data_IF_925658832164
#
_entry.id   IF_925658832164
#
_cell.length_a   1.000
_cell.length_b   1.000
_cell.length_c   1.000
_cell.angle_alpha   90.00
_cell.angle_beta   90.00
_cell.angle_gamma   90.00
#
_symmetry.space_group_name_H-M   'P 1'
#
loop_
_entity.id
_entity.type
_entity.pdbx_description
1 polymer ?
#
# COMPACT_ATOMS: atom_id res chain seq x y z
N UNK A 1 5.55 0.65 35.51
CA UNK A 1 4.98 1.27 34.24
C UNK A 1 6.51 1.01 33.17
N UNK A 2 5.46 0.68 32.20
CA UNK A 2 6.85 0.25 30.83
C UNK A 2 7.63 1.54 30.76
N UNK A 3 8.86 1.51 30.56
CA UNK A 3 10.01 2.57 30.09
C UNK A 3 9.19 2.83 28.39
N UNK A 4 9.33 4.42 28.28
CA UNK A 4 8.84 5.14 27.22
C UNK A 4 9.37 4.95 26.58
N UNK A 5 9.45 4.39 25.29
CA UNK A 5 10.08 3.67 23.85
C UNK A 5 10.42 5.19 23.59
N UNK A 6 12.03 4.94 23.38
CA UNK A 6 12.98 6.52 23.04
C UNK A 6 13.05 6.41 21.61
N UNK A 7 12.41 6.92 20.64
CA UNK A 7 12.73 6.64 18.94
C UNK A 7 13.16 8.51 18.82
N UNK A 8 14.76 8.69 18.45
CA UNK A 8 14.85 9.47 17.78
C UNK A 8 15.03 9.69 16.42
N UNK A 9 14.51 10.90 15.83
CA UNK A 9 14.23 10.64 13.96
C UNK A 9 15.47 11.97 13.75
N UNK A 10 16.38 11.62 12.60
CA UNK A 10 17.08 12.51 12.14
C UNK A 10 16.09 13.98 11.63
N UNK A 11 17.18 15.02 11.60
CA UNK A 11 16.78 15.81 11.25
C UNK A 11 16.75 16.63 10.38
N UNK A 12 16.21 15.41 9.00
CA UNK A 12 16.30 15.56 7.41
C UNK A 12 15.30 15.63 6.77
N UNK A 13 15.44 16.36 6.07
CA UNK A 13 13.65 16.95 4.90
C UNK A 13 14.18 16.28 3.94
N UNK A 14 13.11 15.86 2.71
CA UNK A 14 13.24 15.74 1.33
C UNK A 14 13.95 16.39 0.44
N UNK A 15 13.64 18.04 0.92
CA UNK A 15 14.36 19.18 0.14
C UNK A 15 15.47 18.76 0.25
N UNK A 16 16.42 18.39 1.16
CA UNK A 16 18.15 18.21 1.52
C UNK A 16 18.46 17.89 0.49
N UNK A 17 20.26 18.12 0.00
CA UNK A 17 20.68 17.07 -1.11
C UNK A 17 20.97 16.32 -0.58
N UNK A 18 21.19 14.65 -1.46
CA UNK A 18 21.49 13.27 -0.48
C UNK A 18 22.79 13.20 -0.14
N UNK A 19 23.75 14.01 -0.39
CA UNK A 19 24.91 14.45 0.50
C UNK A 19 25.04 14.41 1.98
N UNK A 20 24.01 16.05 2.21
CA UNK A 20 23.51 16.53 3.51
C UNK A 20 22.74 15.60 4.30
N UNK A 21 21.95 14.64 3.71
CA UNK A 21 21.02 13.64 4.28
C UNK A 21 21.88 12.84 4.69
N UNK A 22 22.96 11.98 4.27
CA UNK A 22 23.97 11.54 4.30
C UNK A 22 24.75 12.12 5.76
N UNK A 23 25.29 12.75 5.54
CA UNK A 23 26.34 13.85 6.98
C UNK A 23 24.96 13.58 8.05
N UNK A 24 23.83 14.06 7.74
CA UNK A 24 22.87 13.90 9.64
C UNK A 24 22.72 12.72 9.65
N UNK A 25 22.60 11.83 9.02
CA UNK A 25 22.15 10.28 8.98
C UNK A 25 23.29 9.81 10.00
N UNK A 26 24.58 10.29 9.29
CA UNK A 26 25.93 9.93 10.34
C UNK A 26 26.18 10.02 11.45
N UNK A 27 25.59 11.86 11.28
CA UNK A 27 25.90 12.65 12.59
C UNK A 27 24.50 12.31 14.04
N UNK A 28 23.92 11.68 12.97
CA UNK A 28 22.75 11.43 14.23
C UNK A 28 23.14 9.94 15.15
N UNK A 29 23.35 9.40 13.90
CA UNK A 29 24.20 7.32 14.58
C UNK A 29 25.00 8.03 15.57
N UNK A 30 26.06 8.89 15.18
CA UNK A 30 26.72 8.77 15.92
C UNK A 30 26.62 9.75 17.50
N UNK A 31 25.85 10.90 17.89
CA UNK A 31 25.32 10.85 18.71
C UNK A 31 24.32 10.25 19.86
N UNK A 32 23.56 9.91 18.73
CA UNK A 32 22.51 8.56 19.79
C UNK A 32 23.97 7.65 20.26
N UNK A 33 24.75 7.10 19.72
CA UNK A 33 25.57 6.01 19.89
C UNK A 33 26.07 6.53 21.10
N UNK A 34 26.84 7.64 20.80
CA UNK A 34 27.61 8.02 22.52
C UNK A 34 26.96 8.77 23.45
N UNK A 35 25.12 8.31 23.37
CA UNK A 35 24.44 8.32 24.72
C UNK A 35 24.71 6.84 25.69
N UNK A 36 24.79 6.05 24.71
CA UNK A 36 25.03 4.46 25.11
C UNK A 36 26.36 3.67 25.66
N UNK A 37 26.48 3.34 26.67
CA UNK A 37 27.90 2.58 27.16
C UNK A 37 27.90 1.05 26.08
N UNK A 38 29.10 1.67 25.18
CA UNK A 38 29.50 -0.16 23.90
C UNK A 38 28.37 -0.42 23.52
N UNK A 39 27.62 0.72 22.58
CA UNK A 39 26.49 0.55 21.54
C UNK A 39 26.91 0.09 20.02
N UNK A 40 26.07 -0.93 20.29
CA UNK A 40 25.98 -2.07 18.68
C UNK A 40 24.74 -1.57 17.68
N UNK A 41 25.43 -1.04 16.77
CA UNK A 41 24.55 -0.69 15.93
C UNK A 41 23.82 -1.86 14.82
N UNK A 42 22.25 -1.69 15.00
CA UNK A 42 21.86 -2.84 14.34
C UNK A 42 20.62 -1.56 13.25
N UNK A 43 21.05 -2.68 11.93
CA UNK A 43 20.55 -2.48 11.35
C UNK A 43 19.37 -3.16 10.60
N UNK A 44 18.02 -2.51 10.44
CA UNK A 44 16.66 -3.59 10.10
C UNK A 44 16.22 -2.97 8.72
N UNK A 45 15.43 -3.57 8.03
CA UNK A 45 14.70 -3.89 6.83
C UNK A 45 14.14 -4.38 6.38
N UNK A 46 13.11 -4.30 5.73
CA UNK A 46 11.73 -5.58 5.42
C UNK A 46 11.17 -5.07 4.39
N UNK A 47 11.38 -5.52 3.31
CA UNK A 47 11.27 -5.96 1.42
C UNK A 47 9.78 -6.72 1.46
N UNK A 48 9.44 -6.42 0.73
CA UNK A 48 8.37 -6.78 0.26
C UNK A 48 8.04 -6.69 -1.51
N UNK A 49 7.79 -7.77 -2.57
CA UNK A 49 8.32 -7.59 -3.69
C UNK A 49 6.80 -7.67 -4.54
N UNK A 50 6.69 -7.44 -5.64
CA UNK A 50 5.73 -7.28 -6.76
C UNK A 50 4.70 -8.61 -6.74
N UNK A 51 5.42 -10.11 -6.87
CA UNK A 51 4.47 -10.76 -6.33
C UNK A 51 4.14 -11.55 -5.03
N UNK A 52 4.13 -10.01 -4.07
CA UNK A 52 4.09 -10.36 -2.73
C UNK A 52 4.82 -11.28 -1.59
N UNK A 53 5.86 -11.69 -2.52
CA UNK A 53 7.07 -12.32 -1.32
C UNK A 53 7.26 -11.01 -0.44
N UNK A 54 7.44 -11.89 0.67
CA UNK A 54 7.66 -10.73 1.94
C UNK A 54 8.96 -11.71 2.20
N UNK A 55 9.84 -10.59 3.13
CA UNK A 55 11.71 -10.70 3.90
C UNK A 55 11.47 -9.36 4.73
N UNK A 56 12.01 -9.99 6.12
CA UNK A 56 13.12 -8.66 6.78
C UNK A 56 14.78 -9.57 6.87
N UNK A 57 15.41 -8.60 7.42
CA UNK A 57 16.70 -8.85 7.50
C UNK A 57 17.23 -7.72 8.54
N UNK A 58 18.15 -8.47 9.51
CA UNK A 58 18.90 -7.58 10.63
C UNK A 58 20.33 -7.97 10.22
N UNK A 59 21.37 -6.89 10.84
CA UNK A 59 22.66 -6.42 10.30
C UNK A 59 22.88 -5.46 11.61
N UNK A 60 24.33 -5.80 11.78
CA UNK A 60 25.33 -5.26 12.48
C UNK A 60 26.60 -5.40 12.29
N UNK A 61 27.32 -4.25 12.27
CA UNK A 61 28.89 -4.24 11.49
C UNK A 61 29.63 -4.12 12.69
N UNK A 62 29.22 -4.16 14.00
CA UNK A 62 29.92 -4.23 15.20
C UNK A 62 30.15 -5.51 15.70
N UNK A 63 28.87 -6.13 15.49
CA UNK A 63 28.98 -7.75 16.07
C UNK A 63 30.06 -9.17 14.89
N UNK A 64 30.52 -10.01 15.93
CA UNK A 64 30.61 -10.96 15.16
C UNK A 64 29.18 -11.79 14.69
N UNK A 65 28.93 -12.13 13.52
CA UNK A 65 27.97 -12.66 12.57
C UNK A 65 27.72 -14.01 13.77
N UNK A 66 26.39 -14.21 14.17
CA UNK A 66 26.23 -15.28 14.86
C UNK A 66 26.47 -16.49 14.21
N UNK A 67 26.53 -17.87 14.74
CA UNK A 67 27.30 -19.02 14.23
C UNK A 67 26.95 -19.80 13.01
N UNK A 68 24.77 -19.21 12.79
CA UNK A 68 24.24 -19.18 11.89
C UNK A 68 24.10 -18.41 10.38
N UNK A 69 25.33 -17.18 10.67
CA UNK A 69 24.95 -15.56 9.80
C UNK A 69 24.21 -14.95 10.55
N UNK A 70 23.88 -13.61 10.09
CA UNK A 70 23.11 -12.53 10.25
C UNK A 70 21.80 -12.70 9.82
N UNK A 71 20.55 -12.78 10.63
CA UNK A 71 19.36 -12.89 10.76
C UNK A 71 18.87 -12.51 9.35
N UNK A 72 18.37 -13.32 8.47
CA UNK A 72 17.74 -13.00 7.29
C UNK A 72 16.52 -13.96 7.03
N UNK A 73 15.24 -13.36 6.85
CA UNK A 73 14.18 -14.94 6.82
C UNK A 73 12.84 -14.53 6.21
N UNK A 74 12.39 -15.45 5.61
CA UNK A 74 11.13 -15.04 4.76
C UNK A 74 9.97 -14.65 5.68
N UNK A 75 9.48 -13.93 5.16
CA UNK A 75 7.63 -13.47 6.08
C UNK A 75 6.84 -14.07 5.53
N UNK A 76 5.32 -14.11 5.80
CA UNK A 76 3.95 -14.63 5.35
C UNK A 76 4.21 -14.14 3.70
N UNK A 77 3.65 -14.76 2.95
CA UNK A 77 3.32 -14.10 1.21
C UNK A 77 2.06 -13.03 1.78
N UNK A 78 2.20 -11.95 1.12
CA UNK A 78 1.01 -10.97 1.34
C UNK A 78 1.05 -10.04 2.41
N UNK A 79 2.34 -9.80 3.42
CA UNK A 79 2.74 -9.03 4.38
C UNK A 79 2.93 -7.95 4.07
N UNK A 80 2.62 -6.71 4.80
CA UNK A 80 2.66 -5.19 4.61
C UNK A 80 4.44 -4.95 4.66
N UNK A 81 4.59 -3.46 3.77
CA UNK A 81 6.19 -3.45 4.43
C UNK A 81 6.14 -3.25 5.73
N UNK A 82 5.22 -2.49 6.54
CA UNK A 82 5.19 -2.05 7.84
C UNK A 82 5.72 -3.54 8.67
N UNK A 83 4.72 -4.19 8.26
CA UNK A 83 4.95 -5.97 8.81
C UNK A 83 6.43 -6.05 8.87
N UNK A 84 6.88 -6.14 7.78
CA UNK A 84 8.05 -6.74 7.45
C UNK A 84 9.51 -6.33 8.38
N UNK A 85 9.17 -4.46 8.49
CA UNK A 85 10.03 -3.40 9.61
C UNK A 85 9.90 -4.36 10.81
N UNK A 86 8.59 -4.54 11.07
CA UNK A 86 8.17 -4.67 12.89
C UNK A 86 9.01 -6.12 13.26
N UNK A 87 8.52 -7.15 12.09
CA UNK A 87 9.79 -8.03 12.42
C UNK A 87 11.36 -8.13 12.69
N UNK A 88 11.72 -7.23 11.79
CA UNK A 88 13.33 -7.07 11.86
C UNK A 88 13.31 -6.50 12.99
N UNK A 89 12.99 -5.37 13.37
CA UNK A 89 12.69 -5.08 14.95
C UNK A 89 12.80 -5.83 16.12
N UNK A 90 11.67 -6.32 15.73
CA UNK A 90 11.42 -7.97 16.60
C UNK A 90 12.67 -8.62 16.90
N UNK A 91 13.05 -8.64 15.81
CA UNK A 91 14.57 -9.86 15.57
C UNK A 91 15.75 -9.10 16.20
N UNK A 92 16.14 -7.71 16.33
CA UNK A 92 17.47 -7.07 16.62
C UNK A 92 16.84 -7.01 18.18
N UNK A 93 15.39 -6.70 18.62
CA UNK A 93 15.12 -6.87 20.47
C UNK A 93 15.24 -8.01 20.88
N UNK A 94 15.40 -9.41 20.07
CA UNK A 94 15.33 -10.64 20.47
C UNK A 94 17.36 -10.31 20.82
N UNK A 95 17.73 -10.60 19.83
CA UNK A 95 19.42 -10.54 19.49
C UNK A 95 19.73 -9.51 20.36
N UNK A 96 19.43 -8.29 20.77
CA UNK A 96 19.67 -7.39 22.01
C UNK A 96 19.58 -8.44 23.58
N UNK A 97 18.80 -8.56 23.46
CA UNK A 97 18.23 -9.41 25.26
C UNK A 97 19.14 -10.53 25.32
N UNK A 98 18.72 -11.30 24.31
CA UNK A 98 19.86 -12.93 24.17
C UNK A 98 21.32 -12.71 24.78
N UNK A 99 21.91 -11.44 23.78
CA UNK A 99 23.47 -11.06 24.11
C UNK A 99 23.09 -10.14 25.24
N UNK A 100 22.50 -10.08 25.89
CA UNK A 100 22.64 -8.92 26.69
C UNK A 100 23.89 -7.52 26.46
N UNK A 101 22.92 -7.43 25.29
CA UNK A 101 24.27 -6.00 24.93
C UNK A 101 23.36 -4.54 24.48
N UNK A 102 23.85 -3.66 24.80
CA UNK A 102 23.13 -2.31 24.87
C UNK A 102 23.07 -1.51 23.17
N UNK A 103 22.12 -0.95 22.39
CA UNK A 103 22.03 -1.51 21.26
C UNK A 103 21.52 0.06 20.42
N UNK A 104 22.10 0.57 19.64
CA UNK A 104 21.18 1.29 19.05
C UNK A 104 20.55 0.76 17.33
N UNK A 105 19.34 0.72 17.67
CA UNK A 105 18.33 0.09 16.27
C UNK A 105 18.17 1.09 15.45
N UNK A 106 18.33 1.37 14.48
CA UNK A 106 18.19 1.78 12.97
C UNK A 106 17.32 1.05 11.92
N UNK A 107 16.23 1.92 11.62
CA UNK A 107 14.97 1.42 11.14
C UNK A 107 14.81 2.78 10.08
N UNK A 108 14.56 3.01 8.92
CA UNK A 108 14.04 3.59 7.36
C UNK A 108 12.62 3.52 7.77
N UNK A 109 12.18 2.82 8.36
CA UNK A 109 10.62 2.82 8.27
C UNK A 109 10.08 3.71 9.09
N UNK A 110 9.45 5.05 9.33
CA UNK A 110 9.43 5.75 10.46
C UNK A 110 7.61 5.07 10.53
N UNK A 111 6.85 4.30 9.65
CA UNK A 111 5.60 3.96 9.85
C UNK A 111 5.59 2.83 10.70
N UNK A 112 6.59 2.13 10.99
CA UNK A 112 6.92 0.85 11.92
C UNK A 112 7.29 1.74 13.33
N UNK A 113 7.98 2.61 13.73
CA UNK A 113 8.61 3.38 14.69
C UNK A 113 7.18 3.64 15.30
N UNK A 114 6.51 4.25 14.47
CA UNK A 114 5.61 5.18 15.02
C UNK A 114 4.24 4.12 15.29
N UNK A 115 4.19 3.38 14.82
CA UNK A 115 3.51 2.12 15.10
C UNK A 115 3.56 1.39 16.77
N UNK A 116 4.97 1.47 17.57
CA UNK A 116 5.60 1.10 18.80
C UNK A 116 5.44 2.26 19.66
N UNK A 117 5.32 3.23 18.83
CA UNK A 117 4.79 4.43 20.02
C UNK A 117 3.25 4.77 20.51
N UNK A 118 2.66 4.62 19.40
CA UNK A 118 1.17 4.35 18.85
C UNK A 118 0.64 3.08 18.94
N UNK A 119 0.75 1.82 19.40
CA UNK A 119 0.15 0.98 19.30
C UNK A 119 -1.61 0.58 18.62
N UNK A 120 -1.64 -0.04 17.27
CA UNK A 120 -2.74 0.04 16.47
C UNK A 120 -3.70 -1.15 16.62
N UNK A 121 -4.62 -1.42 16.89
CA UNK A 121 -5.24 -2.85 16.84
C UNK A 121 -5.02 -3.94 15.95
N UNK A 122 -4.17 -3.56 14.92
CA UNK A 122 -3.73 -4.80 13.47
C UNK A 122 -3.00 -4.84 13.66
N UNK A 123 -1.66 -4.50 14.40
CA UNK A 123 0.16 -4.80 14.96
C UNK A 123 0.01 -5.25 16.16
N UNK A 124 -0.98 -5.35 17.06
CA UNK A 124 -1.01 -5.28 18.51
C UNK A 124 0.00 -6.23 19.26
N UNK A 125 -0.42 -7.60 18.57
CA UNK A 125 0.19 -8.96 18.99
C UNK A 125 1.75 -8.64 18.55
N UNK A 126 1.97 -8.34 17.37
CA UNK A 126 3.76 -7.92 16.87
C UNK A 126 3.91 -6.84 18.27
N UNK A 127 3.58 -5.77 17.86
CA UNK A 127 4.16 -4.94 18.51
C UNK A 127 3.92 -4.94 20.58
N UNK A 128 2.68 -5.62 20.60
CA UNK A 128 3.53 -6.22 22.30
C UNK A 128 4.25 -7.12 22.35
N UNK A 129 5.14 -8.10 21.54
CA UNK A 129 6.11 -8.98 21.86
C UNK A 129 7.25 -8.08 21.82
N UNK A 130 7.36 -6.74 20.63
CA UNK A 130 8.57 -6.23 20.74
C UNK A 130 8.12 -5.46 22.22
N UNK A 131 7.30 -4.75 22.84
CA UNK A 131 7.38 -4.06 24.15
C UNK A 131 7.66 -4.70 25.18
N UNK A 132 7.58 -6.08 25.11
CA UNK A 132 7.40 -7.29 26.47
C UNK A 132 8.94 -7.26 26.56
N UNK A 133 10.00 -7.41 25.10
CA UNK A 133 10.77 -7.82 25.33
C UNK A 133 11.70 -6.48 25.68
N UNK A 134 11.39 -5.29 24.81
CA UNK A 134 12.09 -3.91 25.68
C UNK A 134 11.83 -4.19 27.07
N UNK A 135 10.51 -4.52 28.06
CA UNK A 135 10.50 -4.44 29.12
C UNK A 135 11.54 -5.25 29.73
N UNK A 136 11.64 -6.54 29.03
CA UNK A 136 12.83 -7.63 29.74
C UNK A 136 14.05 -6.84 29.87
N UNK A 137 14.00 -6.30 28.63
CA UNK A 137 15.67 -5.37 28.44
C UNK A 137 15.68 -4.31 29.53
N UNK A 138 14.72 -3.69 29.74
CA UNK A 138 14.83 -2.63 30.63
C UNK A 138 15.37 -3.37 32.27
N UNK A 139 14.73 -4.47 32.53
CA UNK A 139 14.54 -5.79 33.82
C UNK A 139 16.39 -5.48 33.59
N UNK A 140 17.01 -5.72 32.86
CA UNK A 140 18.32 -5.99 32.93
C UNK A 140 19.42 -5.05 32.52
N UNK A 141 18.64 -3.91 32.88
CA UNK A 141 19.63 -2.55 32.30
C UNK A 141 19.96 -2.54 31.54
N UNK A 142 19.54 -3.18 30.07
CA UNK A 142 20.02 -2.86 28.88
C UNK A 142 19.10 -1.28 28.56
N UNK A 143 20.48 -0.77 27.39
CA UNK A 143 20.20 0.52 27.25
C UNK A 143 19.82 0.34 25.27
N UNK A 144 18.32 0.25 25.22
CA UNK A 144 18.37 0.24 24.02
C UNK A 144 17.04 1.77 23.33
N UNK A 145 17.81 2.21 22.14
CA UNK A 145 17.31 3.33 21.64
C UNK A 145 17.23 3.18 20.08
N UNK A 146 15.76 3.32 19.59
CA UNK A 146 15.59 3.78 18.36
C UNK A 146 15.72 5.00 17.51
N UNK A 147 16.52 4.66 16.38
CA UNK A 147 17.00 5.87 15.56
C UNK A 147 16.17 5.81 14.33
N UNK A 148 15.45 6.82 13.69
CA UNK A 148 15.03 6.74 12.49
C UNK A 148 16.22 7.41 11.58
N UNK A 149 16.28 6.59 10.31
CA UNK A 149 16.74 7.34 8.87
C UNK A 149 15.94 7.02 7.81
N UNK A 150 16.32 8.27 6.74
CA UNK A 150 15.12 8.06 5.77
C UNK A 150 16.18 7.08 4.43
N UNK A 151 15.28 6.45 3.93
CA UNK A 151 14.96 5.16 3.53
C UNK A 151 16.13 5.77 1.61
N UNK A 152 17.34 4.84 0.97
CA UNK A 152 18.22 5.53 0.40
C UNK A 152 19.13 6.64 0.30
N UNK A 153 19.73 6.90 1.48
CA UNK A 153 20.74 7.42 1.61
C UNK A 153 22.12 7.70 1.73
N UNK A 154 22.23 6.21 0.68
CA UNK A 154 23.45 5.97 0.22
C UNK A 154 24.49 5.42 1.17
N UNK A 155 23.75 5.35 2.51
CA UNK A 155 24.70 4.49 3.39
C UNK A 155 24.88 3.00 3.28
N UNK A 156 26.46 2.63 2.75
CA UNK A 156 26.89 1.51 3.03
C UNK A 156 26.21 0.42 3.35
N UNK A 157 25.87 0.39 4.54
CA UNK A 157 25.08 -0.65 5.27
C UNK A 157 23.71 -0.39 5.05
N UNK A 158 23.10 0.76 4.60
CA UNK A 158 21.25 0.74 4.43
C UNK A 158 21.43 -0.14 3.07
N UNK A 159 22.21 -0.21 2.20
CA UNK A 159 22.40 -0.43 1.18
C UNK A 159 22.43 -1.61 0.84
N UNK A 160 23.03 -2.29 1.89
CA UNK A 160 23.66 -3.64 2.18
C UNK A 160 22.14 -4.31 2.85
N UNK A 161 21.59 -3.50 3.91
CA UNK A 161 20.44 -4.09 4.15
C UNK A 161 19.21 -4.50 3.19
N UNK A 162 18.83 -3.03 2.28
CA UNK A 162 18.00 -3.74 1.02
C UNK A 162 18.10 -4.93 0.35
N UNK A 163 19.39 -5.06 -0.21
CA UNK A 163 19.71 -5.96 -0.57
C UNK A 163 19.62 -7.55 0.04
N UNK A 164 20.25 -7.50 1.17
CA UNK A 164 19.81 -8.71 2.13
C UNK A 164 18.43 -9.23 2.70
N UNK A 165 17.16 -8.07 2.67
CA UNK A 165 15.88 -8.23 2.87
C UNK A 165 15.34 -8.49 1.35
N UNK A 166 15.69 -8.21 0.24
CA UNK A 166 15.21 -8.65 -0.96
C UNK A 166 15.47 -10.19 -1.59
N UNK A 167 16.87 -10.42 -0.78
CA UNK A 167 17.27 -11.72 -0.75
C UNK A 167 15.98 -12.79 0.04
N UNK A 168 16.31 -12.45 1.21
CA UNK A 168 15.53 -13.02 2.15
C UNK A 168 14.20 -13.43 1.49
N UNK A 169 13.34 -12.59 0.63
CA UNK A 169 12.01 -12.88 -0.24
C UNK A 169 11.76 -13.88 -1.06
N UNK A 170 13.46 -14.61 -1.31
CA UNK A 170 13.20 -14.96 -2.26
C UNK A 170 13.70 -16.86 -1.54
N UNK A 171 13.54 -16.92 -0.32
CA UNK A 171 14.14 -17.73 0.85
C UNK A 171 12.90 -18.78 0.87
N UNK A 172 12.84 -20.33 1.24
CA UNK A 172 11.66 -20.98 1.21
C UNK A 172 11.03 -20.14 1.99
N UNK A 173 9.48 -20.68 2.01
CA UNK A 173 8.85 -20.12 2.68
C UNK A 173 9.30 -21.55 3.84
N UNK A 174 9.10 -21.11 5.21
CA UNK A 174 9.75 -21.70 6.61
C UNK A 174 8.08 -21.98 7.23
N UNK A 175 7.98 -23.23 7.48
CA UNK A 175 6.61 -24.24 7.78
C UNK A 175 6.17 -23.71 9.39
N UNK A 176 7.24 -22.90 9.65
CA UNK A 176 7.58 -22.77 11.56
C UNK A 176 7.17 -20.88 11.50
N UNK A 177 7.04 -20.53 10.19
CA UNK A 177 6.86 -19.11 10.02
C UNK A 177 6.11 -17.96 10.79
N UNK A 178 6.81 -16.93 11.58
CA UNK A 178 5.57 -16.31 12.37
C UNK A 178 4.00 -16.31 11.39
N UNK A 179 3.02 -16.32 12.53
CA UNK A 179 1.53 -16.26 11.84
C UNK A 179 0.90 -15.10 11.12
N UNK A 180 0.86 -15.35 9.68
CA UNK A 180 0.07 -14.01 9.16
C UNK A 180 -1.04 -13.29 9.56
N UNK A 181 -0.73 -12.21 9.83
CA UNK A 181 -1.54 -10.98 10.46
C UNK A 181 -2.99 -10.95 9.89
N UNK A 182 -3.88 -10.98 10.80
CA UNK A 182 -5.41 -10.76 10.03
C UNK A 182 -5.50 -9.92 8.67
N UNK A 183 -4.82 -8.74 8.45
CA UNK A 183 -4.59 -7.93 7.52
C UNK A 183 -4.00 -8.85 6.42
N UNK A 184 -3.19 -9.55 6.42
CA UNK A 184 -2.38 -10.19 5.70
C UNK A 184 -3.70 -11.35 4.96
N UNK A 185 -4.15 -12.15 5.75
CA UNK A 185 -4.74 -12.68 5.53
C UNK A 185 -5.98 -12.40 5.07
N UNK A 186 -7.05 -11.71 5.26
CA UNK A 186 -7.56 -10.78 4.73
C UNK A 186 -7.55 -10.20 3.02
N UNK A 187 -5.90 -9.93 3.08
CA UNK A 187 -5.43 -9.61 1.62
C UNK A 187 -5.34 -10.91 0.63
N UNK A 188 -5.09 -11.88 1.20
CA UNK A 188 -4.73 -13.17 0.61
C UNK A 188 -6.01 -13.54 -0.03
N UNK A 189 -7.04 -13.44 0.65
CA UNK A 189 -8.21 -13.89 0.19
C UNK A 189 -8.66 -13.14 -0.53
N UNK A 190 -8.94 -11.76 -0.65
CA UNK A 190 -9.23 -10.83 -1.36
C UNK A 190 -8.69 -10.77 -2.91
N UNK A 191 -7.47 -11.13 -2.66
CA UNK A 191 -6.25 -11.43 -4.27
C UNK A 191 -6.56 -12.85 -4.74
N UNK A 192 -6.82 -13.43 -4.09
CA UNK A 192 -7.14 -14.94 -4.46
C UNK A 192 -8.30 -14.87 -5.26
N UNK A 193 -9.54 -14.72 -4.74
CA UNK A 193 -10.96 -13.91 -5.33
C UNK A 193 -11.17 -13.52 -6.62
N UNK A 194 -10.01 -12.35 -6.53
CA UNK A 194 -9.89 -11.20 -7.69
C UNK A 194 -9.18 -12.31 -8.49
N UNK A 195 -8.18 -13.03 -8.27
CA UNK A 195 -7.43 -13.69 -9.80
C UNK A 195 -8.43 -14.57 -10.01
N UNK A 196 -9.35 -14.82 -9.43
CA UNK A 196 -10.32 -16.15 -9.87
C UNK A 196 -11.43 -15.27 -10.94
N UNK A 197 -11.60 -14.08 -10.19
CA UNK A 197 -12.54 -13.37 -11.33
C UNK A 197 -12.34 -12.86 -12.44
N UNK A 198 -10.49 -12.51 -12.52
CA UNK A 198 -9.96 -11.57 -13.22
C UNK A 198 -9.91 -12.94 -14.41
N UNK A 199 -9.83 -14.39 -14.00
CA UNK A 199 -9.55 -15.54 -14.75
C UNK A 199 -10.89 -15.63 -15.94
N UNK A 200 -11.50 -15.54 -15.19
CA UNK A 200 -13.11 -15.56 -15.23
C UNK A 200 -13.33 -15.07 -16.28
N UNK A 201 -13.30 -13.25 -16.03
CA UNK A 201 -13.60 -12.65 -17.17
C UNK A 201 -12.82 -12.72 -17.97
N UNK A 202 -11.47 -12.89 -18.00
CA UNK A 202 -10.88 -13.12 -19.32
C UNK A 202 -10.97 -14.05 -20.04
N UNK A 203 -11.24 -15.33 -19.59
CA UNK A 203 -12.06 -16.41 -20.49
C UNK A 203 -13.41 -16.15 -20.96
N UNK A 204 -14.41 -15.77 -20.35
CA UNK A 204 -15.31 -15.01 -20.95
C UNK A 204 -15.26 -13.64 -21.97
N UNK A 205 -13.98 -13.14 -22.07
CA UNK A 205 -14.06 -11.79 -22.74
C UNK A 205 -14.53 -12.28 -24.23
N UNK A 206 -13.53 -12.90 -25.01
CA UNK A 206 -14.15 -13.35 -26.17
C UNK A 206 -15.33 -14.01 -26.37
N UNK A 207 -16.15 -14.23 -25.74
CA UNK A 207 -17.54 -14.60 -25.98
C UNK A 207 -18.53 -13.54 -25.75
N UNK A 208 -18.23 -12.46 -24.44
CA UNK A 208 -18.92 -11.53 -24.00
C UNK A 208 -19.48 -9.78 -24.93
N UNK A 209 -20.40 -10.50 -25.52
CA UNK A 209 -20.67 -9.09 -26.50
C UNK A 209 -20.75 -7.72 -25.50
N UNK A 210 -21.01 -7.99 -24.58
CA UNK A 210 -20.84 -6.79 -23.72
C UNK A 210 -19.76 -6.12 -22.80
N UNK A 211 -18.82 -6.96 -22.93
CA UNK A 211 -17.35 -7.05 -22.76
C UNK A 211 -16.64 -6.30 -23.32
N UNK A 212 -16.66 -6.88 -24.67
CA UNK A 212 -16.42 -6.21 -26.20
C UNK A 212 -16.80 -4.94 -26.40
N UNK A 213 -17.52 -4.11 -25.40
CA UNK A 213 -18.58 -2.90 -26.54
C UNK A 213 -17.73 -2.18 -24.93
N UNK A 214 -17.65 -2.86 -23.79
CA UNK A 214 -16.84 -1.34 -22.91
C UNK A 214 -15.14 -1.46 -23.53
N UNK A 215 -14.90 -2.76 -23.58
CA UNK A 215 -13.55 -2.20 -24.33
C UNK A 215 -13.24 -1.68 -25.18
N UNK A 216 -14.10 -1.50 -26.57
CA UNK A 216 -14.55 -0.59 -27.55
C UNK A 216 -14.82 0.28 -27.09
N UNK A 217 -15.41 0.73 -26.17
CA UNK A 217 -15.36 2.24 -25.30
C UNK A 217 -14.44 2.68 -24.97
N UNK A 218 -13.45 1.70 -24.16
CA UNK A 218 -12.50 2.35 -23.06
C UNK A 218 -11.12 2.91 -24.56
N UNK A 219 -11.38 2.14 -25.81
CA UNK A 219 -10.54 2.86 -26.34
C UNK A 219 -10.91 4.01 -26.90
N UNK A 220 -12.17 4.24 -27.18
CA UNK A 220 -12.90 5.39 -28.08
C UNK A 220 -12.85 6.57 -26.74
N UNK A 221 -11.83 7.43 -26.72
CA UNK A 221 -12.14 8.50 -25.01
C UNK A 221 -12.29 9.77 -26.05
N UNK A 222 -13.91 9.55 -26.57
CA UNK A 222 -14.60 10.65 -26.84
C UNK A 222 -15.11 11.94 -25.82
N UNK A 223 -15.13 12.59 -25.91
CA UNK A 223 -15.23 13.41 -24.89
C UNK A 223 -15.98 14.61 -25.08
N UNK A 224 -17.06 14.65 -24.62
CA UNK A 224 -18.07 15.62 -25.03
C UNK A 224 -17.76 17.33 -24.58
N UNK A 225 -18.01 18.55 -25.39
CA UNK A 225 -17.13 19.92 -25.28
C UNK A 225 -18.52 20.79 -25.94
N UNK A 226 -18.89 21.25 -25.08
CA UNK A 226 -19.81 22.05 -25.52
C UNK A 226 -19.34 23.89 -25.58
N UNK A 227 -19.00 24.28 -26.73
CA UNK A 227 -17.99 25.82 -27.11
C UNK A 227 -16.73 25.45 -26.60
N UNK A 228 -16.55 24.28 -26.43
CA UNK A 228 -14.96 23.78 -26.84
C UNK A 228 -15.01 23.80 -24.92
N UNK A 229 -15.93 24.43 -23.86
CA UNK A 229 -15.72 23.57 -22.65
C UNK A 229 -16.15 22.23 -22.39
N UNK A 230 -15.84 22.39 -21.31
CA UNK A 230 -15.97 20.84 -20.39
C UNK A 230 -16.77 20.85 -19.88
N UNK A 231 -17.77 20.37 -19.82
CA UNK A 231 -19.32 20.44 -18.94
C UNK A 231 -19.33 18.95 -18.34
N UNK A 232 -18.69 18.31 -17.01
CA UNK A 232 -18.83 17.16 -16.43
C UNK A 232 -20.54 16.42 -16.49
N UNK A 233 -21.55 17.21 -16.56
CA UNK A 233 -23.02 16.71 -16.13
C UNK A 233 -23.17 15.91 -17.84
N UNK A 234 -22.68 16.84 -18.42
CA UNK A 234 -23.08 16.26 -19.90
C UNK A 234 -21.92 15.03 -21.00
N UNK A 235 -20.98 15.25 -20.31
CA UNK A 235 -20.10 14.29 -20.90
C UNK A 235 -20.38 12.63 -19.81
N UNK A 236 -21.31 12.55 -18.49
CA UNK A 236 -21.74 11.59 -17.68
C UNK A 236 -22.78 11.06 -18.77
N UNK A 237 -23.59 11.96 -19.30
CA UNK A 237 -24.76 11.91 -20.02
C UNK A 237 -24.24 10.60 -21.51
N UNK A 238 -23.47 11.54 -21.91
CA UNK A 238 -22.75 10.95 -23.06
C UNK A 238 -22.14 9.74 -22.93
N UNK A 239 -21.28 9.60 -22.08
CA UNK A 239 -20.83 8.36 -21.53
C UNK A 239 -22.05 7.14 -21.20
N UNK A 240 -22.78 7.55 -20.61
CA UNK A 240 -24.38 6.79 -20.22
C UNK A 240 -24.69 5.99 -21.70
N UNK A 241 -25.27 6.95 -22.85
CA UNK A 241 -25.71 7.19 -23.90
C UNK A 241 -24.90 5.68 -25.38
N UNK A 242 -23.20 6.15 -24.78
CA UNK A 242 -22.33 4.98 -25.85
C UNK A 242 -22.31 3.74 -25.24
N UNK A 243 -23.16 3.85 -23.96
CA UNK A 243 -22.89 2.62 -23.50
C UNK A 243 -24.10 2.17 -23.13
N UNK A 244 -25.42 2.33 -24.27
CA UNK A 244 -26.67 1.91 -24.37
C UNK A 244 -27.79 2.17 -23.44
N UNK A 245 -26.86 2.77 -22.03
CA UNK A 245 -27.84 2.35 -21.02
C UNK A 245 -28.93 3.50 -21.44
N UNK A 246 -30.51 3.29 -20.95
CA UNK A 246 -31.29 3.64 -21.46
C UNK A 246 -31.52 4.85 -20.16
N UNK A 247 -31.50 6.13 -20.52
CA UNK A 247 -31.66 7.54 -19.46
C UNK A 247 -32.96 6.74 -18.54
N UNK A 248 -32.78 7.67 -17.19
CA UNK A 248 -34.10 7.15 -15.98
C UNK A 248 -35.23 7.17 -16.50
N UNK A 249 -35.41 8.33 -16.85
CA UNK A 249 -37.01 9.17 -17.24
C UNK A 249 -37.15 7.60 -18.64
N UNK A 250 -36.79 7.15 -19.02
CA UNK A 250 -37.09 5.83 -19.52
C UNK A 250 -37.26 4.48 -19.35
N UNK A 251 -36.66 4.75 -18.16
CA UNK A 251 -36.57 2.96 -17.10
C UNK A 251 -37.44 2.96 -16.23
N UNK A 252 -37.73 4.30 -15.88
CA UNK A 252 -38.91 4.26 -14.70
C UNK A 252 -40.53 4.42 -14.74
N UNK A 253 -40.21 3.07 -14.83
CA UNK A 253 -42.12 2.41 -14.84
C UNK A 253 -41.54 1.00 -14.73
N UNK A 254 -41.92 0.51 -13.91
CA UNK A 254 -42.02 -1.43 -13.92
C UNK A 254 -43.59 -1.69 -14.28
N UNK A 255 -43.81 -3.27 -13.80
CA UNK A 255 -44.13 -3.79 -14.85
C UNK A 255 -45.28 -3.52 -16.03
N UNK A 256 -46.42 -2.82 -15.76
CA UNK A 256 -47.32 -3.24 -16.83
C UNK A 256 -48.11 -1.88 -17.36
N UNK A 257 -47.23 -0.93 -17.91
CA UNK A 257 -47.81 0.30 -19.11
C UNK A 257 -46.73 0.95 -19.98
N UNK A 258 -46.44 1.66 -20.72
CA UNK A 258 -45.50 1.91 -21.55
C UNK A 258 -45.83 3.80 -21.82
N UNK A 259 -44.92 3.96 -20.41
CA UNK A 259 -45.38 5.66 -20.67
C UNK A 259 -44.01 6.18 -21.71
N UNK A 260 -44.20 6.08 -22.53
CA UNK A 260 -44.01 7.02 -23.52
C UNK A 260 -44.93 8.37 -23.79
N UNK A 261 -44.76 9.60 -22.63
CA UNK A 261 -45.76 10.73 -22.17
C UNK A 261 -45.01 11.38 -23.75
N UNK A 262 -45.92 11.80 -23.58
CA UNK A 262 -45.54 13.26 -24.91
C UNK A 262 -44.35 13.78 -24.34
N UNK A 263 -43.65 13.85 -26.04
CA UNK A 263 -42.16 15.01 -26.09
C UNK A 263 -42.42 16.44 -24.92
N UNK A 264 -42.18 16.40 -23.83
CA UNK A 264 -41.87 18.03 -23.69
C UNK A 264 -41.59 18.62 -24.16
N UNK A 265 -40.98 18.72 -25.24
CA UNK A 265 -40.32 20.09 -26.09
C UNK A 265 -41.52 20.15 -27.59
N UNK A 266 -41.57 19.31 -28.19
CA UNK A 266 -42.57 19.38 -29.32
C UNK A 266 -44.09 18.69 -29.31
N UNK A 267 -44.05 18.37 -27.68
CA UNK A 267 -45.40 17.62 -27.83
C UNK A 267 -45.91 16.51 -28.32
N UNK A 268 -45.05 15.74 -29.15
CA UNK A 268 -45.29 14.68 -30.07
C UNK A 268 -45.64 13.88 -28.84
N UNK A 269 -46.77 12.67 -29.39
CA UNK A 269 -47.80 11.75 -28.46
C UNK A 269 -46.89 10.70 -28.53
N UNK A 270 -46.33 9.81 -27.81
CA UNK A 270 -45.80 8.47 -27.47
C UNK A 270 -44.40 8.55 -28.03
N UNK A 271 -43.56 10.06 -27.27
CA UNK A 271 -42.19 10.33 -28.33
C UNK A 271 -41.36 10.81 -27.18
N UNK A 272 -41.49 10.49 -25.85
CA UNK A 272 -40.74 10.80 -24.18
C UNK A 272 -39.38 9.45 -24.82
N UNK A 273 -39.05 9.49 -25.77
CA UNK A 273 -37.47 8.31 -25.91
C UNK A 273 -36.27 9.12 -26.54
N UNK A 274 -35.02 8.60 -26.19
CA UNK A 274 -33.97 9.24 -26.72
C UNK A 274 -33.48 8.91 -28.38
N UNK A 275 -34.28 8.52 -28.89
CA UNK A 275 -34.28 8.35 -30.12
C UNK A 275 -34.92 9.62 -30.82
N UNK A 276 -36.44 9.48 -30.50
CA UNK A 276 -36.71 10.81 -31.04
C UNK A 276 -36.62 12.30 -30.68
N UNK A 277 -35.75 12.34 -29.38
CA UNK A 277 -34.60 13.69 -29.29
C UNK A 277 -33.64 13.54 -30.34
N UNK A 278 -32.89 12.52 -30.15
CA UNK A 278 -31.89 12.53 -31.02
C UNK A 278 -31.96 12.66 -32.76
N UNK A 279 -33.09 12.09 -33.41
CA UNK A 279 -33.28 11.90 -34.76
C UNK A 279 -34.64 12.49 -35.17
N UNK A 280 -35.09 12.63 -34.51
CA UNK A 280 -36.87 12.96 -35.09
C UNK A 280 -37.60 14.21 -34.16
N UNK A 281 -37.16 14.75 -33.10
CA UNK A 281 -38.00 16.09 -32.61
C UNK A 281 -37.77 17.05 -33.42
N UNK A 282 -38.72 17.66 -33.80
CA UNK A 282 -38.49 19.22 -34.65
C UNK A 282 -38.10 20.50 -33.62
N UNK A 283 -38.23 20.18 -32.56
CA UNK A 283 -37.86 21.66 -31.46
C UNK A 283 -36.28 21.43 -31.72
N UNK A 284 -35.44 20.29 -31.88
CA UNK A 284 -34.07 20.11 -31.38
C UNK A 284 -33.07 20.00 -32.70
N UNK A 285 -34.21 20.24 -34.01
CA UNK A 285 -33.21 19.50 -35.27
C UNK A 285 -32.13 20.75 -35.55
N UNK A 286 -32.52 21.86 -35.05
CA UNK A 286 -31.55 22.77 -35.61
C UNK A 286 -29.67 22.67 -34.77
N UNK A 287 -30.24 21.16 -34.21
CA UNK A 287 -29.21 21.13 -32.94
C UNK A 287 -28.33 19.93 -33.49
N UNK A 288 -29.00 19.18 -34.34
CA UNK A 288 -28.80 17.87 -34.44
C UNK A 288 -28.02 17.94 -36.10
N UNK A 289 -26.36 17.29 -36.31
CA UNK A 289 -25.68 17.38 -37.15
C UNK A 289 -26.34 17.09 -38.08
N UNK A 290 -26.21 17.81 -39.56
CA UNK A 290 -26.88 17.51 -40.67
C UNK A 290 -26.01 16.46 -41.44
#
# INVERSE_FOLDING_TARGET
MLPLLTVQFTPTCKAHPPVLQKRLGLDAIASVSATIVTPQRLYTDGSVQADGTAGCAVFSPDLVPPAEGWVWRRLPAQSSSTFCELHGVLDVVRLLCERCLNGVVICDSQAALHALSSPNPVSCHLVNKILSGLAMSHDRSLAITFLWIPSHVSLSYSDTMDRLAKAACGLPACDVGPAPSLRCLRTRIRTASLLSTADRTTTQRAASVTIQHYDAFRHHRFKYRRRGLWVRKHNVVSARLRLGYRPLWQVAGLRDEPQYTSCPLCHSPNSNYLRHYCLECPAVRDLLPR
#
